data_IF_610003830741
#
_entry.id   IF_610003830741
#
_cell.length_a   1.000
_cell.length_b   1.000
_cell.length_c   1.000
_cell.angle_alpha   90.00
_cell.angle_beta   90.00
_cell.angle_gamma   90.00
#
_symmetry.space_group_name_H-M   'P 1'
#
loop_
_entity.id
_entity.type
_entity.pdbx_description
1 polymer ?
#
# COMPACT_ATOMS: atom_id res chain seq x y z
N UNK A 1 0.15 -10.83 -7.38
CA UNK A 1 -0.49 -9.71 -5.71
C UNK A 1 -0.01 -10.10 -3.78
N UNK A 2 0.22 -12.06 -4.20
CA UNK A 2 0.83 -12.31 -3.21
C UNK A 2 1.95 -11.85 -2.71
N UNK A 3 3.15 -11.19 -3.19
CA UNK A 3 4.12 -10.79 -2.68
C UNK A 3 3.32 -9.58 -1.81
N UNK A 4 2.75 -8.73 -1.95
CA UNK A 4 2.20 -7.38 -1.01
C UNK A 4 1.16 -8.06 -0.59
N UNK A 5 0.18 -8.90 -0.04
CA UNK A 5 0.34 -9.53 0.61
C UNK A 5 0.70 -9.81 1.95
N UNK A 6 1.89 -10.69 2.01
CA UNK A 6 2.86 -11.33 2.67
C UNK A 6 3.62 -9.89 3.19
N UNK A 7 3.66 -8.79 2.50
CA UNK A 7 4.54 -7.69 2.88
C UNK A 7 3.17 -6.63 3.86
N UNK A 8 2.22 -6.71 3.58
CA UNK A 8 0.92 -6.23 4.88
C UNK A 8 1.26 -6.71 5.75
N UNK A 9 1.04 -8.59 6.13
CA UNK A 9 1.19 -9.42 6.99
C UNK A 9 2.82 -8.86 8.00
N UNK A 10 3.55 -8.98 7.42
CA UNK A 10 5.35 -8.48 7.98
C UNK A 10 5.24 -6.87 8.49
N UNK A 11 4.31 -5.67 7.80
CA UNK A 11 3.98 -4.60 8.27
C UNK A 11 3.11 -4.75 10.25
N UNK A 12 1.96 -5.60 10.06
CA UNK A 12 1.35 -6.08 10.72
C UNK A 12 2.46 -6.51 12.40
N UNK A 13 3.55 -7.40 11.92
CA UNK A 13 4.25 -8.14 12.61
C UNK A 13 5.28 -7.45 12.92
N UNK A 14 5.85 -6.47 12.41
CA UNK A 14 6.68 -5.63 12.90
C UNK A 14 5.87 -4.12 13.83
N UNK A 15 4.72 -3.99 14.15
CA UNK A 15 3.77 -3.44 14.61
C UNK A 15 3.77 -2.06 13.82
N UNK A 16 3.76 -1.80 12.73
CA UNK A 16 3.17 -0.77 11.89
C UNK A 16 1.74 -0.55 11.80
N UNK A 17 1.44 0.25 12.51
CA UNK A 17 -0.45 0.74 12.50
C UNK A 17 -0.60 1.35 11.35
N UNK A 18 0.15 2.23 11.01
CA UNK A 18 -0.05 2.90 9.61
C UNK A 18 0.05 2.73 8.32
N UNK A 19 -0.58 2.69 7.43
CA UNK A 19 -0.03 1.95 5.85
C UNK A 19 -0.77 2.80 4.72
N UNK A 20 -0.16 2.34 3.36
CA UNK A 20 -0.59 3.49 2.27
C UNK A 20 -0.86 2.14 0.91
N UNK A 21 -1.50 3.19 -0.23
CA UNK A 21 -1.19 1.79 -1.24
C UNK A 21 -0.83 2.74 -1.92
N UNK A 22 -0.13 2.37 -2.98
CA UNK A 22 0.44 3.21 -4.48
C UNK A 22 0.68 2.31 -5.83
N UNK A 23 -0.30 3.36 -6.97
CA UNK A 23 -0.07 2.75 -8.03
C UNK A 23 0.25 3.63 -9.20
N UNK A 24 0.81 2.63 -10.59
CA UNK A 24 0.54 3.94 -11.71
C UNK A 24 -0.52 2.87 -12.54
N UNK A 25 -1.03 3.88 -12.98
CA UNK A 25 -2.33 3.51 -13.91
C UNK A 25 -3.30 1.70 -13.49
N UNK A 26 -3.22 1.58 -12.58
CA UNK A 26 -3.53 0.10 -11.98
C UNK A 26 -4.87 0.50 -10.62
N UNK A 27 -5.82 0.97 -10.72
CA UNK A 27 -6.83 1.36 -9.60
C UNK A 27 -7.59 0.48 -9.08
N UNK A 28 -7.74 -0.54 -9.67
CA UNK A 28 -8.38 -1.87 -9.64
C UNK A 28 -7.85 -3.11 -8.51
N UNK A 29 -6.50 -2.58 -9.20
CA UNK A 29 -5.45 -3.36 -8.33
C UNK A 29 -5.30 -3.03 -6.77
N UNK A 30 -5.28 -1.67 -6.47
CA UNK A 30 -5.36 -0.84 -5.99
C UNK A 30 -6.80 -1.33 -5.11
N UNK A 31 -7.39 -1.11 -5.37
CA UNK A 31 -8.64 -1.04 -4.51
C UNK A 31 -8.84 -3.01 -3.96
N UNK A 32 -8.69 -4.01 -4.89
CA UNK A 32 -8.31 -5.02 -4.35
C UNK A 32 -7.35 -5.23 -3.26
N UNK A 33 -6.23 -4.98 -3.30
CA UNK A 33 -4.83 -4.74 -2.08
C UNK A 33 -5.71 -3.95 -1.19
N UNK A 34 -6.33 -2.90 -1.21
CA UNK A 34 -6.82 -2.18 0.18
C UNK A 34 -7.50 -3.07 0.86
N UNK A 35 -8.43 -3.83 0.03
CA UNK A 35 -9.50 -5.24 0.78
C UNK A 35 -9.15 -5.85 1.54
N UNK A 36 -7.53 -6.65 0.37
CA UNK A 36 -6.69 -7.08 1.74
C UNK A 36 -6.26 -6.65 2.55
N UNK A 37 -5.39 -5.71 2.57
CA UNK A 37 -5.26 -4.73 3.78
C UNK A 37 -5.55 -4.40 5.34
N UNK A 38 -6.63 -4.29 4.63
CA UNK A 38 -8.11 -3.79 5.57
C UNK A 38 -8.56 -5.54 6.98
N UNK A 39 -8.64 -6.20 5.93
CA UNK A 39 -8.24 -7.94 6.51
C UNK A 39 -6.93 -8.40 7.29
N UNK A 40 -6.37 -8.02 7.07
CA UNK A 40 -4.70 -7.92 7.74
C UNK A 40 -4.51 -7.11 8.84
N UNK A 41 -4.44 -5.59 8.33
CA UNK A 41 -4.16 -4.73 9.07
C UNK A 41 -4.98 -4.14 10.14
N UNK A 42 -6.48 -4.98 9.86
CA UNK A 42 -7.74 -4.15 10.51
C UNK A 42 -7.72 -2.78 10.70
N UNK A 43 -7.39 -1.92 9.98
CA UNK A 43 -7.55 -0.61 10.00
C UNK A 43 -7.44 -0.31 7.93
N UNK A 44 -7.79 1.18 7.90
CA UNK A 44 -8.15 1.95 6.76
C UNK A 44 -6.65 2.45 6.34
N UNK A 45 -6.19 2.23 5.30
CA UNK A 45 -4.99 2.89 4.56
C UNK A 45 -5.20 4.68 5.08
N UNK A 46 -3.78 5.16 5.11
CA UNK A 46 -3.73 6.34 5.53
C UNK A 46 -3.90 7.18 4.23
N UNK A 47 -3.66 6.79 3.24
CA UNK A 47 -3.47 7.25 1.92
C UNK A 47 -3.85 6.01 0.81
N UNK A 48 -4.21 6.51 -0.28
CA UNK A 48 -4.27 5.40 -1.42
C UNK A 48 -4.39 6.70 -3.01
N UNK A 49 -3.04 6.59 -3.54
CA UNK A 49 -2.44 7.65 -4.46
C UNK A 49 -2.20 7.07 -5.78
N UNK A 50 -2.47 7.30 -6.73
CA UNK A 50 -2.04 7.10 -8.07
C UNK A 50 -0.39 8.07 -7.87
N UNK A 51 0.39 7.39 -8.71
CA UNK A 51 1.90 7.94 -8.28
C UNK A 51 1.78 8.54 -9.96
N UNK A 52 2.14 9.90 -9.96
CA UNK A 52 2.70 10.71 -11.20
C UNK A 52 3.84 9.90 -11.84
N UNK A 53 3.66 10.13 -13.49
CA UNK A 53 4.79 9.89 -14.38
C UNK A 53 6.06 9.91 -14.19
N UNK A 54 6.90 11.23 -13.11
CA UNK A 54 8.07 11.15 -12.75
C UNK A 54 8.74 9.89 -11.92
N UNK A 55 7.76 9.33 -11.20
CA UNK A 55 8.37 7.94 -10.67
C UNK A 55 8.12 7.05 -11.75
N UNK A 56 6.87 7.29 -12.64
CA UNK A 56 6.14 6.41 -13.42
C UNK A 56 6.91 5.42 -14.58
N UNK A 57 7.79 6.54 -15.19
CA UNK A 57 8.72 6.51 -15.84
C UNK A 57 10.13 5.22 -15.63
N UNK A 58 10.60 5.46 -14.44
CA UNK A 58 11.33 4.35 -14.42
C UNK A 58 10.93 3.15 -13.85
N UNK A 59 9.64 2.79 -13.60
CA UNK A 59 8.74 1.12 -13.17
C UNK A 59 7.51 0.89 -14.13
N UNK A 60 7.07 2.04 -14.76
CA UNK A 60 6.44 1.25 -15.97
C UNK A 60 5.10 1.48 -15.20
N UNK A 61 3.67 1.60 -16.47
CA UNK A 61 2.63 1.01 -16.01
C UNK A 61 1.95 -0.07 -15.00
N UNK A 62 1.23 -0.29 -13.93
CA UNK A 62 0.78 -1.29 -13.47
C UNK A 62 1.17 -1.46 -12.26
N UNK A 63 2.85 -0.82 -12.13
CA UNK A 63 3.50 -0.53 -10.43
C UNK A 63 2.29 -0.62 -9.66
N UNK A 64 2.17 -1.70 -8.13
CA UNK A 64 1.22 -1.81 -6.93
C UNK A 64 2.64 -1.60 -5.67
N UNK A 65 2.45 -0.55 -5.13
CA UNK A 65 3.63 -0.31 -3.76
C UNK A 65 2.41 -0.21 -2.44
N UNK A 66 3.24 -0.95 -1.43
CA UNK A 66 2.54 -0.89 0.30
C UNK A 66 3.62 -0.22 0.76
N UNK A 67 3.41 0.65 1.35
CA UNK A 67 4.71 1.30 2.74
C UNK A 67 3.44 1.16 4.13
N UNK A 68 4.33 1.17 5.05
CA UNK A 68 3.79 1.32 6.72
C UNK A 68 4.83 2.03 7.29
N UNK A 69 4.34 2.73 8.41
CA UNK A 69 4.36 3.67 8.83
C UNK A 69 4.16 3.67 10.79
N UNK A 70 4.63 4.06 12.20
CA UNK A 70 3.78 4.14 13.34
C UNK A 70 2.78 5.13 12.81
N UNK A 71 1.61 5.00 13.32
CA UNK A 71 0.72 6.01 13.09
C UNK A 71 0.94 7.35 14.18
N UNK A 72 2.00 7.67 15.25
CA UNK A 72 2.39 8.07 16.05
C UNK A 72 2.89 8.96 15.05
N UNK A 73 4.00 8.76 14.43
CA UNK A 73 4.59 9.95 13.26
C UNK A 73 3.98 10.36 12.18
N UNK A 74 2.38 10.37 12.22
CA UNK A 74 1.49 11.40 11.50
C UNK A 74 0.73 12.32 11.81
N UNK A 75 1.09 12.56 13.07
CA UNK A 75 0.79 13.15 14.48
C UNK A 75 1.69 14.93 14.00
#
# INVERSE_FOLDING_TARGET
HERMVRFLAQLRDEGLDGWAVQHTAAPDQAARLVERGREILGSEPVFVSEVGPVVGSHVGPGLLAVGGVPRALLL
#
